data_IF_202176645090
#
_entry.id   IF_202176645090
#
_cell.length_a   1.000
_cell.length_b   1.000
_cell.length_c   1.000
_cell.angle_alpha   90.00
_cell.angle_beta   90.00
_cell.angle_gamma   90.00
#
_symmetry.space_group_name_H-M   'P 1'
#
loop_
_entity.id
_entity.type
_entity.pdbx_description
1 polymer ?
#
# COMPACT_ATOMS: atom_id res chain seq x y z
N UNK A 1 5.27 1.48 6.44
CA UNK A 1 6.29 1.00 7.81
C UNK A 1 6.58 2.19 8.34
N UNK A 2 5.22 3.09 8.52
CA UNK A 2 5.52 4.47 9.02
C UNK A 2 5.87 4.10 10.28
N UNK A 3 6.48 5.11 11.07
CA UNK A 3 6.79 5.28 12.70
C UNK A 3 5.44 5.13 13.45
N UNK A 4 4.78 6.27 12.85
CA UNK A 4 3.11 6.28 13.59
C UNK A 4 2.07 5.09 13.64
N UNK A 5 2.74 3.62 13.54
CA UNK A 5 2.43 2.53 13.38
C UNK A 5 2.58 1.67 14.46
N UNK A 6 3.33 2.64 15.17
CA UNK A 6 4.30 1.42 16.42
C UNK A 6 3.07 2.03 17.91
N UNK A 7 1.75 2.56 17.11
CA UNK A 7 0.81 2.56 18.38
C UNK A 7 -0.33 2.46 17.75
N UNK A 8 -1.23 1.57 19.05
CA UNK A 8 -2.87 1.01 18.84
C UNK A 8 -2.46 -0.05 18.07
N UNK A 9 -2.00 -0.99 17.90
CA UNK A 9 -2.17 -2.55 16.94
C UNK A 9 -2.37 -1.97 15.50
N UNK A 10 -1.97 -0.74 14.99
CA UNK A 10 -1.80 -0.23 13.59
C UNK A 10 -0.84 -1.46 12.83
N UNK A 11 0.57 -1.44 13.49
CA UNK A 11 1.13 -2.26 12.08
C UNK A 11 1.09 -3.90 12.50
N UNK A 12 0.14 -4.11 13.87
CA UNK A 12 -0.41 -5.83 14.23
C UNK A 12 -1.71 -5.65 12.57
N UNK A 13 -2.32 -4.53 12.31
CA UNK A 13 -3.46 -4.23 11.69
C UNK A 13 -3.27 -4.74 10.07
N UNK A 14 -2.06 -3.71 9.96
CA UNK A 14 -1.58 -3.93 8.28
C UNK A 14 -0.70 -5.01 8.13
N UNK A 15 0.08 -5.84 9.33
CA UNK A 15 0.27 -7.51 8.85
C UNK A 15 -0.68 -8.16 8.40
N UNK A 16 -2.15 -8.61 9.28
CA UNK A 16 -3.02 -8.78 9.15
C UNK A 16 -4.09 -8.61 7.80
N UNK A 17 -4.23 -7.20 7.63
CA UNK A 17 -4.33 -7.18 5.65
C UNK A 17 -3.44 -7.51 5.42
N UNK A 18 -1.99 -7.35 4.87
CA UNK A 18 -1.27 -8.05 4.44
C UNK A 18 -1.43 -9.48 3.83
N UNK A 19 -1.58 -10.16 4.73
CA UNK A 19 -2.19 -11.40 5.11
C UNK A 19 -3.05 -12.07 4.65
N UNK A 20 -4.17 -11.08 4.92
CA UNK A 20 -4.97 -11.93 4.38
C UNK A 20 -5.64 -11.50 3.09
N UNK A 21 -5.18 -10.25 2.58
CA UNK A 21 -5.06 -10.28 0.99
C UNK A 21 -4.24 -11.34 0.34
N UNK A 22 -3.17 -11.60 0.27
CA UNK A 22 -2.32 -12.52 0.20
C UNK A 22 -2.75 -13.48 0.05
N UNK A 23 -3.19 -14.53 1.44
CA UNK A 23 -3.70 -15.78 1.24
C UNK A 23 -5.17 -15.60 -0.16
N UNK A 24 -6.03 -14.58 0.40
CA UNK A 24 -7.20 -14.29 -0.45
C UNK A 24 -6.84 -14.51 -1.49
N UNK A 25 -5.53 -13.80 -2.87
CA UNK A 25 -5.06 -13.47 -4.11
C UNK A 25 -4.38 -15.18 -4.08
N UNK A 26 -3.96 -15.75 -3.73
CA UNK A 26 -3.11 -17.26 -3.68
C UNK A 26 -4.11 -18.03 -3.71
N UNK A 27 -5.05 -18.19 -3.10
CA UNK A 27 -6.52 -19.24 -2.90
C UNK A 27 -7.19 -18.82 -4.47
N UNK A 28 -6.98 -17.83 -5.01
CA UNK A 28 -7.99 -17.51 -6.32
C UNK A 28 -6.72 -17.77 -7.95
N UNK A 29 -5.89 -18.24 -7.12
CA UNK A 29 -4.46 -18.29 -8.59
C UNK A 29 -4.49 -16.80 -8.93
N UNK A 30 -4.71 -15.42 -7.87
CA UNK A 30 -4.70 -14.26 -8.46
C UNK A 30 -3.25 -13.65 -8.58
N UNK A 31 -2.25 -13.11 -8.92
CA UNK A 31 -0.87 -13.30 -8.95
C UNK A 31 -0.48 -11.43 -8.05
N UNK A 32 -0.15 -12.17 -7.03
CA UNK A 32 0.04 -10.79 -6.37
C UNK A 32 1.70 -10.75 -5.44
N UNK A 33 1.59 -9.40 -5.37
CA UNK A 33 3.15 -8.88 -4.68
C UNK A 33 2.59 -8.19 -3.30
N UNK A 34 3.48 -7.73 -2.38
CA UNK A 34 3.34 -7.06 -1.53
C UNK A 34 4.86 -6.53 -0.70
N UNK A 35 4.65 -5.43 -0.82
CA UNK A 35 5.58 -4.37 -0.19
C UNK A 35 5.37 -3.60 0.94
N UNK A 36 6.91 -3.31 1.40
CA UNK A 36 6.18 -1.88 2.61
C UNK A 36 7.75 -0.93 2.36
N UNK A 37 7.26 0.67 2.42
CA UNK A 37 8.32 1.40 2.48
C UNK A 37 8.50 2.29 3.84
N UNK A 38 9.73 2.41 3.43
CA UNK A 38 9.83 3.49 4.93
C UNK A 38 10.98 4.77 4.32
N UNK A 39 11.40 5.53 5.12
CA UNK A 39 12.24 6.50 5.27
C UNK A 39 13.73 6.38 6.08
N UNK A 40 15.04 6.84 5.74
CA UNK A 40 15.66 6.55 6.73
C UNK A 40 16.50 7.78 6.37
N UNK A 41 17.45 8.45 7.95
CA UNK A 41 18.18 9.72 7.08
C UNK A 41 19.38 9.02 7.02
N UNK A 42 20.47 9.36 6.43
CA UNK A 42 22.16 8.81 6.35
C UNK A 42 23.10 9.82 6.51
N UNK A 43 22.08 11.21 7.39
CA UNK A 43 23.03 12.24 7.58
C UNK A 43 23.41 13.10 6.74
N UNK A 44 23.19 12.85 5.39
CA UNK A 44 23.31 13.69 4.49
C UNK A 44 22.29 14.15 3.33
N UNK A 45 21.44 12.84 3.48
CA UNK A 45 19.92 13.08 2.65
C UNK A 45 19.39 12.08 3.18
N UNK A 46 18.01 12.12 3.09
CA UNK A 46 16.98 11.09 3.55
C UNK A 46 16.77 10.17 2.13
N UNK A 47 17.49 8.40 2.55
CA UNK A 47 16.81 7.37 1.61
C UNK A 47 15.27 6.92 1.50
N UNK A 48 14.66 6.64 0.64
CA UNK A 48 13.51 5.84 0.38
C UNK A 48 14.09 4.18 0.74
N UNK A 49 13.56 3.43 1.66
CA UNK A 49 14.14 1.69 1.44
C UNK A 49 12.22 1.47 1.25
N UNK A 50 12.89 0.51 0.07
CA UNK A 50 11.52 -0.46 -0.20
C UNK A 50 11.61 -1.96 0.20
N UNK A 51 10.68 -2.76 0.80
CA UNK A 51 10.97 -4.10 1.42
C UNK A 51 9.99 -5.11 0.35
N UNK A 52 10.64 -5.74 -0.28
CA UNK A 52 9.88 -6.93 -0.53
C UNK A 52 9.16 -7.84 0.13
N UNK A 53 7.94 -8.00 0.56
CA UNK A 53 7.76 -9.64 1.29
C UNK A 53 7.02 -10.53 0.32
N UNK A 54 6.49 -10.36 -0.16
CA UNK A 54 6.26 -10.98 -1.89
C UNK A 54 6.26 -10.99 -2.90
N UNK A 55 6.60 -11.00 -4.12
CA UNK A 55 6.88 -10.65 -5.53
C UNK A 55 5.79 -11.77 -6.27
N UNK A 56 5.77 -11.38 -7.63
CA UNK A 56 5.60 -12.30 -8.39
C UNK A 56 6.02 -13.01 -9.01
N UNK A 57 7.27 -12.97 -8.97
CA UNK A 57 8.10 -14.02 -9.54
C UNK A 57 8.92 -14.82 -8.79
N UNK A 58 8.49 -14.28 -7.28
CA UNK A 58 9.68 -15.29 -6.69
C UNK A 58 8.93 -15.81 -5.38
N UNK A 59 7.72 -16.80 -5.91
CA UNK A 59 6.57 -17.27 -4.93
C UNK A 59 7.62 -18.46 -4.05
N UNK A 60 7.62 -18.45 -2.72
CA UNK A 60 7.77 -19.29 -1.78
C UNK A 60 7.23 -19.24 -0.71
N UNK A 61 7.35 -20.74 0.49
CA UNK A 61 6.77 -20.83 1.34
C UNK A 61 6.84 -20.10 2.84
N UNK A 62 8.15 -19.23 2.55
CA UNK A 62 8.20 -18.03 3.36
C UNK A 62 7.50 -16.71 3.52
N UNK A 63 7.42 -16.14 2.08
CA UNK A 63 5.98 -15.31 2.18
C UNK A 63 5.37 -14.94 3.16
N UNK A 64 4.50 -15.60 3.81
CA UNK A 64 3.94 -15.73 5.51
C UNK A 64 4.76 -15.33 6.17
N UNK A 65 5.95 -15.62 6.45
CA UNK A 65 6.74 -15.13 7.47
C UNK A 65 7.59 -13.92 7.34
N UNK A 66 7.46 -14.16 6.13
CA UNK A 66 8.47 -12.13 5.26
C UNK A 66 6.98 -10.78 6.08
N UNK A 67 5.96 -11.48 5.66
CA UNK A 67 4.73 -10.53 5.97
C UNK A 67 4.55 -10.45 7.40
N UNK A 68 4.96 -11.16 8.23
CA UNK A 68 4.37 -11.55 9.77
C UNK A 68 5.94 -11.29 10.28
N UNK A 69 6.81 -10.48 9.62
CA UNK A 69 8.05 -9.82 10.03
C UNK A 69 8.09 -8.27 9.81
N UNK A 70 6.65 -7.84 9.08
CA UNK A 70 6.36 -6.34 8.93
C UNK A 70 6.82 -5.74 10.37
N UNK A 71 7.18 -4.80 10.28
CA UNK A 71 7.65 -3.78 11.58
C UNK A 71 7.60 -2.41 10.80
N UNK A 72 7.64 -1.51 12.23
CA UNK A 72 7.70 -0.39 12.20
C UNK A 72 9.08 0.43 12.08
N UNK A 73 9.40 1.32 11.04
CA UNK A 73 10.65 1.93 10.99
C UNK A 73 10.54 3.80 11.28
N UNK A 74 10.73 4.31 10.53
CA UNK A 74 10.48 5.70 10.81
C UNK A 74 9.90 6.46 9.43
N UNK A 75 9.76 7.52 8.65
CA UNK A 75 8.77 8.65 8.01
C UNK A 75 8.63 7.51 6.62
N UNK A 76 7.77 8.34 5.91
CA UNK A 76 7.16 7.61 4.64
C UNK A 76 7.12 8.61 3.90
N UNK A 77 7.71 8.66 2.30
CA UNK A 77 7.33 8.78 1.22
C UNK A 77 6.66 8.18 -0.14
N UNK A 78 5.43 8.10 0.89
CA UNK A 78 4.21 7.09 -0.14
C UNK A 78 4.33 7.40 -2.21
N UNK A 79 4.16 9.09 -2.58
CA UNK A 79 4.29 8.40 -3.50
C UNK A 79 5.24 8.21 -4.45
N UNK A 80 6.42 8.00 -3.88
CA UNK A 80 8.09 7.50 -4.40
C UNK A 80 7.52 5.87 -4.07
N UNK A 81 6.98 4.86 -3.35
CA UNK A 81 6.89 3.72 -3.23
C UNK A 81 5.31 3.77 -4.64
N UNK A 82 4.57 4.29 -4.47
CA UNK A 82 3.42 4.14 -5.58
C UNK A 82 3.58 4.23 -6.78
N UNK A 83 4.76 4.80 -7.40
CA UNK A 83 5.50 5.11 -8.65
C UNK A 83 6.26 3.59 -8.42
N UNK A 84 7.21 3.31 -7.79
CA UNK A 84 7.81 1.92 -7.73
C UNK A 84 6.98 0.84 -7.92
N UNK A 85 6.11 0.24 -7.10
CA UNK A 85 5.40 -0.64 -7.42
C UNK A 85 4.08 -0.21 -8.29
N UNK A 86 3.76 0.75 -8.60
CA UNK A 86 3.39 0.83 -9.93
C UNK A 86 3.81 0.56 -11.06
N UNK A 87 4.79 0.71 -11.41
CA UNK A 87 5.82 0.39 -12.39
C UNK A 87 6.10 -0.98 -12.44
N UNK A 88 6.34 -1.59 -11.30
CA UNK A 88 6.15 -3.19 -11.24
C UNK A 88 5.10 -3.91 -11.99
N UNK A 89 4.09 -3.60 -11.44
CA UNK A 89 2.82 -3.58 -12.25
C UNK A 89 2.57 -3.72 -13.33
N UNK A 90 3.07 -2.02 -13.86
CA UNK A 90 2.78 -1.58 -15.40
C UNK A 90 3.38 -3.04 -16.04
N UNK A 91 4.42 -3.72 -15.67
CA UNK A 91 5.13 -4.53 -16.82
C UNK A 91 4.64 -5.91 -16.58
N UNK A 92 3.14 -6.17 -15.97
CA UNK A 92 2.58 -7.78 -15.86
C UNK A 92 1.85 -7.50 -16.93
N UNK A 93 1.69 -8.59 -17.60
CA UNK A 93 0.52 -8.68 -18.86
C UNK A 93 -0.83 -8.95 -18.61
N UNK A 94 -1.24 -9.05 -17.30
CA UNK A 94 -2.51 -9.17 -17.07
C UNK A 94 -3.32 -8.00 -17.45
N UNK A 95 -4.42 -7.99 -17.62
CA UNK A 95 -5.23 -6.81 -18.19
C UNK A 95 -5.64 -5.93 -17.17
N UNK A 96 -6.65 -6.57 -16.24
CA UNK A 96 -6.69 -5.58 -14.81
C UNK A 96 -5.64 -5.63 -13.64
N UNK A 97 -5.34 -4.78 -13.74
CA UNK A 97 -4.13 -3.98 -12.66
C UNK A 97 -4.14 -3.26 -11.41
N UNK A 98 -4.78 -3.61 -10.41
CA UNK A 98 -5.15 -3.03 -9.00
C UNK A 98 -3.39 -3.23 -7.80
N UNK A 99 -3.68 -1.80 -7.65
CA UNK A 99 -2.72 -1.47 -6.62
C UNK A 99 -3.47 -1.02 -5.36
N UNK A 100 -3.25 -1.81 -4.64
CA UNK A 100 -3.86 -1.27 -3.23
C UNK A 100 -2.89 -1.26 -2.08
N UNK A 101 -2.94 0.28 -1.44
CA UNK A 101 -2.18 1.05 -0.86
C UNK A 101 -3.01 0.96 0.59
N UNK A 102 -2.21 0.62 1.79
CA UNK A 102 -2.78 0.22 2.77
C UNK A 102 -1.36 1.54 3.89
N UNK A 103 -1.82 2.42 3.94
CA UNK A 103 -1.62 3.54 5.40
C UNK A 103 -2.51 3.95 6.68
N UNK A 104 -1.37 4.38 7.71
CA UNK A 104 -2.32 4.70 9.02
C UNK A 104 -2.98 6.28 8.82
N UNK A 105 -2.73 7.23 7.60
CA UNK A 105 -3.03 8.10 7.49
C UNK A 105 -2.06 9.11 6.35
N UNK A 106 -1.45 9.94 7.22
CA UNK A 106 -0.73 10.75 6.63
C UNK A 106 0.97 10.80 6.54
N UNK A 107 1.40 10.76 5.06
CA UNK A 107 2.82 10.45 4.76
C UNK A 107 3.38 11.70 5.44
N UNK A 108 4.40 11.60 5.99
CA UNK A 108 5.78 12.49 6.73
C UNK A 108 6.95 12.17 6.29
N UNK A 109 7.41 12.78 6.03
CA UNK A 109 9.10 12.74 5.85
C UNK A 109 10.18 14.52 5.66
N UNK A 110 11.47 14.55 5.70
CA UNK A 110 12.16 15.59 6.08
C UNK A 110 11.32 16.40 3.93
N UNK A 111 10.90 17.26 4.63
CA UNK A 111 10.55 18.21 3.45
C UNK A 111 9.03 17.60 2.94
N UNK A 112 8.31 16.85 3.27
CA UNK A 112 7.35 15.80 2.57
C UNK A 112 5.72 15.78 3.38
N UNK A 113 5.35 16.71 3.54
CA UNK A 113 4.33 17.13 4.41
C UNK A 113 2.96 17.84 3.80
N UNK A 114 2.16 17.02 4.23
CA UNK A 114 0.61 18.48 4.42
C UNK A 114 0.52 18.41 2.74
N UNK A 115 -0.10 19.44 2.50
CA UNK A 115 -0.11 19.71 0.93
C UNK A 115 1.13 19.35 -0.33
N UNK A 116 2.69 19.24 -0.04
CA UNK A 116 3.45 19.02 -0.72
C UNK A 116 2.96 17.43 -1.02
N UNK A 117 3.25 16.74 0.34
CA UNK A 117 2.78 15.57 0.45
C UNK A 117 1.69 14.39 -0.50
N UNK A 118 0.62 15.77 -0.46
CA UNK A 118 -1.06 15.56 -1.11
C UNK A 118 -0.96 15.66 -2.67
N UNK A 119 -0.14 16.61 -2.78
CA UNK A 119 0.08 16.94 -4.46
C UNK A 119 0.70 16.12 -4.86
N UNK A 120 2.08 15.45 -4.77
CA UNK A 120 2.52 14.26 -4.72
C UNK A 120 2.30 13.06 -4.96
N UNK A 121 1.17 12.84 -3.51
CA UNK A 121 0.38 11.23 -3.97
C UNK A 121 -0.83 11.67 -4.99
N UNK A 122 -1.33 12.75 -5.38
CA UNK A 122 -2.56 12.69 -6.68
C UNK A 122 -1.86 13.30 -7.86
N UNK A 123 -0.56 12.86 -8.00
CA UNK A 123 0.04 13.19 -8.83
C UNK A 123 0.50 11.31 -9.14
N UNK A 124 1.01 10.81 -8.35
CA UNK A 124 1.55 9.32 -8.49
C UNK A 124 0.09 8.83 -8.94
N UNK A 125 -1.11 9.33 -8.18
CA UNK A 125 -2.38 8.36 -8.80
C UNK A 125 -2.19 8.81 -9.85
N UNK A 126 -2.35 10.06 -10.35
CA UNK A 126 -3.53 9.98 -11.50
C UNK A 126 -2.37 9.87 -12.71
N UNK A 127 -1.32 9.60 -12.78
CA UNK A 127 -0.42 9.32 -13.64
C UNK A 127 -0.31 7.31 -14.10
N UNK A 128 -0.50 6.94 -12.77
CA UNK A 128 -0.89 5.04 -12.53
C UNK A 128 -2.25 5.08 -13.46
N UNK A 129 -2.80 5.87 -12.60
CA UNK A 129 -4.41 5.43 -13.33
C UNK A 129 -4.58 6.28 -14.81
N UNK A 130 -4.10 6.68 -15.64
CA UNK A 130 -4.03 7.35 -16.90
C UNK A 130 -3.17 6.20 -17.64
N UNK A 131 -2.24 5.13 -17.10
CA UNK A 131 -1.88 4.05 -17.63
C UNK A 131 -2.53 2.50 -17.17
N UNK A 132 -3.80 2.92 -16.72
CA UNK A 132 -4.66 1.58 -16.32
C UNK A 132 -4.53 1.43 -15.12
N UNK A 133 -3.68 1.25 -13.96
CA UNK A 133 -3.79 1.09 -12.91
C UNK A 133 -4.82 1.73 -11.83
N UNK A 134 -5.66 0.68 -11.50
CA UNK A 134 -6.85 1.06 -10.39
C UNK A 134 -6.07 0.98 -8.90
N UNK A 135 -6.56 2.26 -8.47
CA UNK A 135 -5.60 2.41 -7.58
C UNK A 135 -6.76 2.85 -6.42
N UNK A 136 -6.08 1.90 -5.07
CA UNK A 136 -7.18 1.78 -4.06
C UNK A 136 -6.31 2.31 -2.72
N UNK A 137 -7.09 2.88 -1.57
CA UNK A 137 -6.33 2.78 -0.30
C UNK A 137 -7.54 2.49 0.56
N UNK A 138 -6.56 1.87 2.04
CA UNK A 138 -7.02 1.63 3.11
C UNK A 138 -6.55 2.35 4.14
N UNK A 139 -7.12 3.17 4.76
CA UNK A 139 -6.38 3.94 5.69
C UNK A 139 -6.37 2.79 7.17
N UNK A 140 -5.43 2.82 8.33
CA UNK A 140 -5.99 1.92 9.69
C UNK A 140 -5.79 3.22 10.59
N UNK A 141 -6.66 3.68 11.57
CA UNK A 141 -6.37 4.60 12.67
C UNK A 141 -7.25 5.82 11.78
N UNK A 142 -7.05 7.07 12.53
CA UNK A 142 -8.25 7.98 12.82
C UNK A 142 -8.15 8.85 11.91
N UNK A 143 -6.82 9.31 11.52
CA UNK A 143 -5.96 10.45 10.35
C UNK A 143 -6.22 10.12 8.98
N UNK A 144 -7.24 9.60 8.44
CA UNK A 144 -7.68 9.20 7.03
C UNK A 144 -8.14 10.35 6.31
N UNK A 145 -8.40 11.44 6.77
CA UNK A 145 -8.90 12.35 5.92
C UNK A 145 -8.61 12.80 4.56
N UNK A 146 -6.80 13.07 4.74
CA UNK A 146 -6.54 13.47 3.55
C UNK A 146 -6.22 11.92 2.51
N UNK A 147 -6.49 11.26 2.93
CA UNK A 147 -6.49 9.90 2.02
C UNK A 147 -7.46 9.42 1.56
N UNK A 148 -8.25 10.01 1.79
CA UNK A 148 -9.93 9.50 1.73
C UNK A 148 -10.56 10.90 0.40
N UNK A 149 -9.75 12.00 0.72
CA UNK A 149 -9.98 13.13 -0.74
C UNK A 149 -8.91 12.77 -1.43
N UNK A 150 -7.69 11.98 -1.40
CA UNK A 150 -6.89 11.88 -2.47
C UNK A 150 -7.54 10.85 -3.39
N UNK A 151 -7.99 9.76 -2.78
CA UNK A 151 -8.33 8.49 -3.04
C UNK A 151 -9.68 8.33 -3.61
N UNK A 152 -10.87 9.01 -2.82
CA UNK A 152 -12.21 9.40 -3.26
C UNK A 152 -13.15 7.56 -3.07
N UNK A 153 -13.34 7.77 -4.52
CA UNK A 153 -14.54 5.97 -4.36
C UNK A 153 -13.22 5.17 -4.69
N UNK A 154 -12.03 5.45 -4.63
CA UNK A 154 -11.17 3.86 -4.40
C UNK A 154 -11.01 4.45 -3.32
N UNK A 155 -11.45 4.64 -2.25
CA UNK A 155 -11.04 4.94 -0.87
C UNK A 155 -11.81 3.86 0.29
N UNK A 156 -11.34 2.76 0.55
CA UNK A 156 -12.12 1.83 1.75
C UNK A 156 -11.51 1.94 2.92
N UNK A 157 -13.13 2.18 3.54
CA UNK A 157 -13.16 2.49 4.87
C UNK A 157 -13.03 0.99 5.44
N UNK A 158 -12.15 0.53 6.31
CA UNK A 158 -11.85 -0.84 6.67
C UNK A 158 -11.51 -0.72 8.42
N UNK A 159 -13.00 -0.62 8.99
CA UNK A 159 -13.23 -0.99 10.12
C UNK A 159 -12.97 -2.21 10.64
N UNK A 160 -12.98 -3.11 10.12
CA UNK A 160 -12.57 -5.02 9.89
C UNK A 160 -11.76 -5.51 8.74
N UNK A 161 -10.79 -5.94 9.11
CA UNK A 161 -9.80 -6.54 8.13
C UNK A 161 -10.43 -7.90 7.64
N UNK A 162 -11.65 -8.34 8.43
CA UNK A 162 -11.51 -9.96 7.82
C UNK A 162 -13.09 -9.72 6.51
N UNK A 163 -13.61 -8.16 6.40
CA UNK A 163 -14.54 -7.96 5.42
C UNK A 163 -13.66 -7.45 4.48
N UNK A 164 -12.37 -7.05 3.98
CA UNK A 164 -11.17 -7.03 3.17
C UNK A 164 -11.58 -7.22 2.06
N UNK A 165 -11.60 -9.10 2.03
CA UNK A 165 -11.03 -9.73 1.09
C UNK A 165 -13.02 -9.60 0.10
N UNK A 166 -13.81 -9.40 0.86
CA UNK A 166 -15.57 -8.80 0.33
C UNK A 166 -15.37 -8.04 0.01
N UNK A 167 -15.14 -7.00 0.34
CA UNK A 167 -14.99 -5.61 -0.28
C UNK A 167 -14.28 -5.27 -1.66
N UNK A 168 -12.69 -6.12 -1.50
CA UNK A 168 -11.72 -5.87 -2.95
C UNK A 168 -12.83 -6.70 -3.86
N UNK A 169 -13.08 -7.78 -3.63
CA UNK A 169 -14.00 -8.29 -4.54
C UNK A 169 -15.09 -7.75 -4.77
N UNK A 170 -15.80 -7.32 -4.35
CA UNK A 170 -16.73 -6.14 -4.56
C UNK A 170 -15.90 -4.98 -5.71
N UNK A 171 -15.03 -4.22 -5.19
CA UNK A 171 -14.67 -3.49 -6.26
C UNK A 171 -14.25 -4.09 -7.66
N UNK A 172 -13.08 -5.31 -7.56
CA UNK A 172 -13.00 -5.98 -8.58
C UNK A 172 -14.40 -6.37 -9.66
N UNK A 173 -15.34 -7.00 -9.10
CA UNK A 173 -16.47 -6.96 -9.77
C UNK A 173 -16.91 -5.54 -10.76
N UNK A 174 -16.60 -4.43 -10.37
CA UNK A 174 -17.03 -3.15 -11.26
C UNK A 174 -15.84 -3.10 -12.43
N UNK A 175 -15.27 -3.78 -12.51
CA UNK A 175 -13.98 -3.74 -13.88
C UNK A 175 -13.83 -4.91 -14.60
N UNK A 176 -14.68 -5.92 -14.06
CA UNK A 176 -14.72 -6.81 -15.25
C UNK A 176 -16.25 -6.83 -15.76
#
# INVERSE_FOLDING_TARGET
LSGSMSSGGRIESAQKAGLVMYTFCRNLGIPVMLYGHTTHDTGYTEVVDIYSFADFDSVDNQDYLRIMSVSTYDCNRDGVALRFVGQKLLNRPEDIKILLMISDGQPYAQGYKGEIAKADLQEAKYSLEKRGVKLFSAAIGDDRKMIEEIYKDGFLNIADFNTMPVKLAGLIARFI
#
